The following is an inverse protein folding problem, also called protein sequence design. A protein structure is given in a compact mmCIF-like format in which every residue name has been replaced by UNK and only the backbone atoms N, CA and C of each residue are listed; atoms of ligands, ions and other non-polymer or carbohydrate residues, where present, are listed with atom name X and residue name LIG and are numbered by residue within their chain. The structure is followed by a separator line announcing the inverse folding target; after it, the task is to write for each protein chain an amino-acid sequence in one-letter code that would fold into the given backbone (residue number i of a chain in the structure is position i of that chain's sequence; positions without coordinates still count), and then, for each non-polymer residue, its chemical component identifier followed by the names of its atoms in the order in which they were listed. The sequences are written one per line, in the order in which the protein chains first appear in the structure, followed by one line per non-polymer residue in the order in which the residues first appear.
data_IF_904678723062
#
_entry.id   IF_904678723062
#
_cell.length_a   1.000
_cell.length_b   1.000
_cell.length_c   1.000
_cell.angle_alpha   90.00
_cell.angle_beta   90.00
_cell.angle_gamma   90.00
#
_symmetry.space_group_name_H-M   'P 1'
#
loop_
_entity.id
_entity.type
_entity.pdbx_description
1 polymer ?
#
# COMPACT_ATOMS: atom_id res chain seq x y z
N UNK A 1 45.99 -74.90 7.55
CA UNK A 1 46.97 -73.49 7.06
C UNK A 1 46.51 -72.83 8.07
N UNK A 2 47.56 -71.50 7.84
CA UNK A 2 47.76 -70.03 8.43
C UNK A 2 46.89 -69.33 8.02
N UNK A 3 46.44 -68.24 9.10
CA UNK A 3 46.55 -67.63 10.09
C UNK A 3 46.11 -66.38 10.16
N UNK A 4 46.59 -65.33 10.86
CA UNK A 4 46.36 -63.85 11.63
C UNK A 4 45.11 -63.45 11.74
N UNK A 5 44.76 -62.50 12.30
CA UNK A 5 45.38 -61.71 13.69
C UNK A 5 44.54 -60.27 13.52
N UNK A 6 45.23 -59.68 14.53
CA UNK A 6 44.99 -58.39 15.53
C UNK A 6 44.16 -56.92 15.37
N UNK A 7 43.58 -56.90 16.64
CA UNK A 7 42.89 -55.84 16.97
C UNK A 7 43.58 -54.26 16.48
N UNK A 8 42.46 -53.12 16.31
CA UNK A 8 43.02 -51.83 16.68
C UNK A 8 41.41 -51.40 17.10
N UNK A 9 41.20 -49.96 18.29
CA UNK A 9 42.27 -49.38 19.23
C UNK A 9 42.81 -47.92 18.85
N UNK A 10 41.85 -47.04 19.05
CA UNK A 10 41.88 -45.60 19.51
C UNK A 10 42.57 -44.98 18.10
N UNK A 11 42.10 -43.19 17.97
CA UNK A 11 42.19 -42.20 18.62
C UNK A 11 41.06 -41.02 18.70
N UNK A 12 41.49 -39.98 19.95
CA UNK A 12 41.46 -38.70 19.51
C UNK A 12 41.04 -38.18 18.55
N UNK A 13 40.41 -36.91 18.05
CA UNK A 13 40.85 -35.40 18.32
C UNK A 13 39.22 -34.55 17.89
N UNK A 14 39.17 -33.33 18.49
CA UNK A 14 39.42 -31.94 18.13
C UNK A 14 40.11 -31.02 17.38
N UNK A 15 39.80 -29.71 17.06
CA UNK A 15 38.31 -28.97 16.65
C UNK A 15 38.53 -28.32 15.47
N UNK A 16 37.59 -27.75 14.56
CA UNK A 16 38.09 -26.24 14.21
C UNK A 16 36.50 -25.55 14.38
N UNK A 17 36.50 -24.43 14.51
CA UNK A 17 34.98 -23.73 13.76
C UNK A 17 35.44 -23.07 12.30
N UNK A 18 34.35 -22.55 11.40
CA UNK A 18 35.23 -21.87 10.17
C UNK A 18 34.08 -20.98 10.42
N UNK A 19 34.60 -19.40 10.20
CA UNK A 19 34.02 -18.56 10.22
C UNK A 19 33.50 -18.27 8.95
N UNK A 20 32.58 -17.42 9.29
CA UNK A 20 31.88 -16.80 8.15
C UNK A 20 31.95 -15.66 8.36
N UNK A 21 32.51 -14.82 7.29
CA UNK A 21 32.69 -13.53 7.39
C UNK A 21 32.28 -12.99 6.02
N UNK A 22 31.85 -11.56 6.35
CA UNK A 22 31.48 -10.57 4.93
C UNK A 22 32.47 -9.89 4.84
N UNK A 23 32.65 -9.54 3.61
CA UNK A 23 33.86 -8.78 2.86
C UNK A 23 32.96 -7.18 3.09
N UNK A 24 33.39 -6.15 3.56
CA UNK A 24 33.45 -4.74 3.28
C UNK A 24 34.45 -4.17 2.95
N UNK A 25 34.85 -3.16 1.55
CA UNK A 25 35.70 -2.64 1.63
C UNK A 25 35.72 -1.20 2.24
N UNK A 26 36.76 -1.25 2.99
CA UNK A 26 36.77 0.42 3.61
C UNK A 26 37.83 1.94 2.67
N UNK A 27 37.08 2.42 2.73
CA UNK A 27 37.84 4.00 2.27
C UNK A 27 37.51 4.67 3.67
N UNK A 28 38.97 5.65 3.40
CA UNK A 28 39.56 6.20 4.58
C UNK A 28 38.95 7.26 5.30
N UNK A 29 38.87 8.04 6.59
CA UNK A 29 38.76 9.01 7.16
C UNK A 29 39.14 10.17 6.83
N UNK A 30 38.36 11.08 6.66
CA UNK A 30 39.12 12.59 6.98
C UNK A 30 38.20 13.13 7.99
N UNK A 31 39.37 14.39 8.84
CA UNK A 31 39.08 14.36 9.86
C UNK A 31 38.41 15.75 9.50
N UNK A 32 37.06 16.44 11.08
CA UNK A 32 36.82 17.09 10.89
C UNK A 32 37.79 18.40 11.97
N UNK A 33 37.26 19.99 11.56
CA UNK A 33 37.30 21.03 12.75
C UNK A 33 36.19 21.56 13.34
N UNK A 34 36.72 21.50 14.40
CA UNK A 34 35.32 22.52 15.61
C UNK A 34 35.54 24.01 15.49
N UNK A 35 33.98 24.31 14.99
CA UNK A 35 34.20 25.75 15.45
C UNK A 35 32.23 25.75 15.50
N UNK A 36 31.55 26.41 16.83
CA UNK A 36 32.17 27.45 17.62
C UNK A 36 31.22 28.60 17.42
N UNK A 37 29.73 28.83 18.48
CA UNK A 37 29.17 29.69 18.59
C UNK A 37 28.12 29.79 17.43
N UNK A 38 26.50 29.85 18.09
CA UNK A 38 25.69 30.75 17.99
C UNK A 38 25.16 31.33 16.44
N UNK A 39 23.82 31.06 16.20
CA UNK A 39 23.01 32.29 15.84
C UNK A 39 22.85 32.89 14.39
N UNK A 40 22.34 32.15 13.39
CA UNK A 40 21.94 32.45 12.10
C UNK A 40 21.16 30.80 11.21
N UNK A 41 20.30 30.65 11.52
CA UNK A 41 19.52 29.66 10.86
C UNK A 41 19.29 30.04 9.52
N UNK A 42 20.51 30.07 8.42
CA UNK A 42 20.32 30.86 7.23
C UNK A 42 19.85 29.71 6.11
N UNK A 43 18.83 29.15 5.48
CA UNK A 43 18.07 28.51 4.25
C UNK A 43 19.31 28.56 3.51
N UNK A 44 19.90 27.25 3.19
CA UNK A 44 20.49 26.52 2.06
C UNK A 44 19.99 25.31 1.85
N UNK A 45 19.20 25.30 0.19
CA UNK A 45 18.22 25.03 0.07
C UNK A 45 18.90 23.42 -0.52
N UNK A 46 19.64 22.15 0.36
CA UNK A 46 19.37 20.67 -0.89
C UNK A 46 17.80 20.65 0.56
N UNK A 47 16.78 20.79 -1.23
CA UNK A 47 16.02 19.65 -0.87
C UNK A 47 16.40 18.50 -0.90
N UNK A 48 16.39 17.56 0.24
CA UNK A 48 16.33 16.40 0.50
C UNK A 48 14.87 16.41 0.79
N UNK A 49 14.32 15.30 0.42
CA UNK A 49 13.20 14.49 0.92
C UNK A 49 13.56 13.77 2.38
N UNK A 50 12.97 14.68 3.01
CA UNK A 50 13.27 14.24 4.63
C UNK A 50 12.21 13.00 5.11
N UNK A 51 11.46 12.51 4.06
CA UNK A 51 10.62 11.17 4.03
C UNK A 51 11.12 9.84 3.44
N UNK A 52 11.00 8.87 3.65
CA UNK A 52 11.43 7.67 2.67
C UNK A 52 9.79 7.41 2.63
N UNK A 53 9.48 7.69 1.16
CA UNK A 53 7.99 6.93 0.82
C UNK A 53 7.45 5.95 0.31
N UNK A 54 6.12 5.50 0.64
CA UNK A 54 6.06 4.24 0.24
C UNK A 54 4.21 4.32 0.18
N UNK A 55 3.41 3.34 -0.62
CA UNK A 55 2.49 3.67 -1.23
C UNK A 55 1.09 2.71 -0.96
N UNK A 56 -0.21 3.41 -0.47
CA UNK A 56 -0.98 2.38 -0.08
C UNK A 56 -2.14 2.84 -1.20
N UNK A 57 -2.79 1.86 -1.77
CA UNK A 57 -3.45 1.51 -3.01
C UNK A 57 -4.61 0.17 -2.87
N UNK A 58 -4.78 -0.10 -4.24
CA UNK A 58 -5.72 -1.60 -4.25
C UNK A 58 -7.41 -0.88 -4.55
N UNK A 59 -7.80 -2.27 -4.35
CA UNK A 59 -9.48 -2.08 -4.09
C UNK A 59 -10.13 -1.41 -3.16
N UNK A 60 -11.10 -0.56 -3.31
CA UNK A 60 -11.83 0.01 -2.47
C UNK A 60 -12.74 -0.64 -1.73
N UNK A 61 -12.80 -0.52 -0.36
CA UNK A 61 -13.45 -1.68 1.03
C UNK A 61 -12.56 -2.94 0.92
N UNK A 62 -11.10 -3.10 0.34
CA UNK A 62 -10.42 -3.88 0.70
C UNK A 62 -9.23 -3.68 2.07
N UNK A 63 -9.83 -3.10 2.70
CA UNK A 63 -9.19 -2.63 4.10
C UNK A 63 -7.70 -1.79 4.15
N UNK A 64 -7.06 -1.63 3.44
CA UNK A 64 -6.72 0.02 3.13
C UNK A 64 -6.62 1.08 4.43
N UNK A 65 -7.66 1.39 4.96
CA UNK A 65 -7.60 2.02 6.37
C UNK A 65 -7.59 1.08 7.40
N UNK A 66 -8.07 -0.23 6.97
CA UNK A 66 -7.47 -0.97 8.35
C UNK A 66 -5.60 -0.94 8.37
N UNK A 67 -5.44 -1.54 7.31
CA UNK A 67 -3.93 -1.36 7.13
C UNK A 67 -3.03 0.16 7.26
N UNK A 68 -3.70 1.23 7.30
CA UNK A 68 -2.97 2.09 7.79
C UNK A 68 -3.37 2.66 9.28
N UNK A 69 -4.26 2.19 9.89
CA UNK A 69 -4.54 2.32 11.23
C UNK A 69 -3.33 1.30 12.18
N UNK A 70 -3.11 0.16 11.46
CA UNK A 70 -2.13 -0.65 12.14
C UNK A 70 -0.74 -0.40 11.84
N UNK A 71 -0.38 0.38 10.81
CA UNK A 71 0.69 0.86 10.53
C UNK A 71 1.01 2.55 11.37
N UNK A 72 -0.11 3.13 11.77
CA UNK A 72 0.46 4.42 12.76
C UNK A 72 0.34 4.23 14.41
N UNK A 73 0.22 2.94 14.05
CA UNK A 73 0.22 2.08 15.99
C UNK A 73 2.14 2.78 15.90
N UNK A 74 3.33 2.40 14.99
CA UNK A 74 4.21 2.62 14.69
C UNK A 74 4.22 3.98 14.94
N UNK A 75 5.36 4.45 15.57
CA UNK A 75 5.34 5.91 15.74
C UNK A 75 6.17 6.84 14.35
N UNK A 76 6.93 5.90 13.87
CA UNK A 76 8.17 6.53 12.57
C UNK A 76 7.28 6.49 11.25
N UNK A 77 5.79 5.38 11.35
CA UNK A 77 4.83 5.10 10.47
C UNK A 77 4.07 6.56 9.87
N UNK A 78 3.81 7.04 9.67
CA UNK A 78 2.68 7.67 9.03
C UNK A 78 1.77 7.24 7.76
N UNK A 79 0.69 6.99 7.94
CA UNK A 79 -0.07 6.08 6.99
C UNK A 79 -1.47 7.27 7.13
N UNK A 80 -2.51 6.40 6.28
CA UNK A 80 -3.92 7.07 6.76
C UNK A 80 -5.01 6.46 5.23
N UNK A 81 -6.23 7.21 4.84
CA UNK A 81 -6.94 7.38 4.05
C UNK A 81 -6.49 7.72 2.73
N UNK A 82 -7.21 8.30 2.12
CA UNK A 82 -6.63 8.82 0.77
C UNK A 82 -6.80 10.10 0.64
N UNK A 83 -5.57 10.23 -0.05
CA UNK A 83 -4.49 11.76 0.28
C UNK A 83 -5.04 12.74 -1.53
N UNK A 84 -4.90 14.09 -0.83
CA UNK A 84 -5.47 14.49 -2.33
C UNK A 84 -4.28 14.67 -3.03
N UNK A 85 -2.89 14.34 -2.64
CA UNK A 85 -1.91 14.68 -3.61
C UNK A 85 -2.12 13.69 -4.51
N UNK A 86 -2.48 12.97 -4.53
CA UNK A 86 -2.72 12.10 -6.03
C UNK A 86 -3.55 12.90 -6.77
N UNK A 87 -4.33 13.56 -6.52
CA UNK A 87 -5.59 14.40 -7.31
C UNK A 87 -4.53 15.86 -8.06
N UNK A 88 -3.84 16.39 -7.16
CA UNK A 88 -2.97 17.44 -7.12
C UNK A 88 -1.88 16.90 -8.15
N UNK A 89 -1.23 15.75 -8.28
CA UNK A 89 -0.37 15.41 -9.04
C UNK A 89 -1.08 14.73 -10.41
N UNK A 90 -2.33 14.39 -10.79
CA UNK A 90 -2.94 14.45 -11.75
C UNK A 90 -3.41 15.30 -12.21
N UNK A 91 -3.87 16.85 -11.78
CA UNK A 91 -4.44 18.22 -12.19
C UNK A 91 -2.79 18.43 -12.81
N UNK A 92 -1.63 18.78 -12.16
CA UNK A 92 -0.30 19.05 -12.81
C UNK A 92 0.31 18.65 -13.38
N UNK A 93 0.28 17.21 -13.42
CA UNK A 93 -0.06 16.51 -14.53
C UNK A 93 -0.15 16.36 -15.94
N UNK A 94 -1.65 16.89 -16.01
CA UNK A 94 -2.23 17.42 -16.85
C UNK A 94 -2.05 18.69 -17.83
N UNK A 95 -1.74 19.86 -16.81
CA UNK A 95 -1.68 21.20 -16.97
C UNK A 95 -0.12 21.08 -17.98
N UNK A 96 0.83 20.20 -17.41
CA UNK A 96 2.21 20.41 -17.80
C UNK A 96 2.66 19.00 -18.90
N UNK A 97 1.61 18.23 -19.48
CA UNK A 97 1.74 17.53 -21.22
C UNK A 97 1.02 18.57 -21.54
N UNK A 98 1.27 17.62 -23.06
CA UNK A 98 0.99 18.07 -24.17
C UNK A 98 -0.66 18.69 -24.13
N UNK A 99 -0.77 19.84 -25.05
CA UNK A 99 -2.03 20.09 -24.76
C UNK A 99 -2.24 21.58 -23.75
N UNK A 100 -1.35 21.74 -22.81
CA UNK A 100 -0.86 23.00 -22.16
C UNK A 100 -0.74 23.89 -22.44
N UNK A 101 -0.82 25.59 -22.64
CA UNK A 101 -0.19 26.30 -23.28
C UNK A 101 1.35 26.55 -22.87
N UNK A 102 1.60 26.17 -21.44
CA UNK A 102 2.86 26.15 -20.90
C UNK A 102 3.83 24.95 -21.30
N UNK A 103 3.03 23.90 -21.70
CA UNK A 103 4.00 22.46 -21.50
C UNK A 103 5.35 22.29 -22.55
N UNK A 104 5.74 23.55 -23.32
CA UNK A 104 6.96 23.89 -24.17
C UNK A 104 7.98 24.28 -23.07
N UNK A 105 7.64 24.66 -22.16
CA UNK A 105 8.34 25.48 -20.90
C UNK A 105 8.63 24.84 -19.49
N UNK A 106 8.02 23.86 -19.65
CA UNK A 106 8.62 22.66 -18.44
C UNK A 106 8.88 21.64 -18.94
N UNK A 107 10.10 21.15 -18.75
CA UNK A 107 11.31 20.09 -18.97
C UNK A 107 10.49 19.07 -18.26
N UNK A 108 11.08 17.91 -18.53
CA UNK A 108 10.76 16.40 -17.68
C UNK A 108 11.66 16.55 -16.55
N UNK A 109 13.22 16.89 -15.89
CA UNK A 109 13.42 17.42 -14.72
C UNK A 109 12.59 18.11 -13.93
N UNK A 110 12.21 19.33 -14.48
CA UNK A 110 11.23 20.18 -14.11
C UNK A 110 9.95 19.77 -13.18
N UNK A 111 9.22 19.19 -14.69
CA UNK A 111 7.82 18.23 -14.22
C UNK A 111 7.77 17.12 -12.93
N UNK A 112 9.27 16.57 -12.65
CA UNK A 112 9.67 15.65 -11.84
C UNK A 112 9.45 16.30 -10.67
N UNK A 113 10.39 17.74 -10.48
CA UNK A 113 10.76 18.41 -9.37
C UNK A 113 9.22 19.08 -8.67
N UNK A 114 8.36 19.67 -9.79
CA UNK A 114 6.88 19.99 -9.07
C UNK A 114 6.50 19.12 -8.61
N UNK A 115 6.39 17.73 -9.19
CA UNK A 115 5.47 16.18 -8.38
C UNK A 115 5.78 16.57 -7.44
N UNK A 116 7.29 15.95 -7.18
CA UNK A 116 8.40 15.79 -5.85
C UNK A 116 7.75 16.98 -4.89
N UNK A 117 7.98 17.79 -5.15
CA UNK A 117 7.55 19.54 -4.20
C UNK A 117 6.04 19.09 -3.57
N UNK A 118 4.90 18.67 -5.00
CA UNK A 118 3.62 18.13 -3.85
C UNK A 118 3.85 17.22 -2.92
N UNK A 119 4.55 16.28 -2.31
CA UNK A 119 4.96 15.45 -1.44
C UNK A 119 5.85 16.49 -0.57
N UNK A 120 6.41 17.11 -0.69
CA UNK A 120 7.25 17.88 0.31
C UNK A 120 6.48 19.11 0.85
N UNK A 121 5.50 19.41 0.25
CA UNK A 121 4.55 20.58 0.66
C UNK A 121 3.41 19.94 1.75
N UNK A 122 2.94 19.13 1.45
CA UNK A 122 1.92 17.81 2.10
C UNK A 122 2.09 17.00 2.82
N UNK A 123 3.30 17.14 3.26
CA UNK A 123 3.77 15.97 4.42
C UNK A 123 4.75 16.43 5.42
N UNK A 124 5.76 17.72 5.11
CA UNK A 124 6.38 18.76 5.41
C UNK A 124 6.54 18.95 6.96
N UNK A 125 5.15 18.91 7.67
CA UNK A 125 5.02 19.00 9.00
C UNK A 125 4.88 17.80 9.99
N UNK A 126 4.95 16.72 8.90
CA UNK A 126 4.57 15.62 9.63
C UNK A 126 6.10 14.57 10.29
N UNK A 127 6.49 14.74 11.41
CA UNK A 127 7.28 14.30 12.30
C UNK A 127 7.28 12.78 12.44
N UNK A 128 7.69 11.82 11.05
CA UNK A 128 7.47 10.17 10.57
C UNK A 128 8.67 10.16 9.69
N UNK A 129 9.58 9.02 10.24
CA UNK A 129 10.81 9.11 8.85
C UNK A 129 9.69 7.98 7.57
N UNK A 130 9.31 7.55 7.91
CA UNK A 130 8.38 6.86 6.65
C UNK A 130 7.48 7.30 6.23
N UNK A 131 6.92 7.69 5.48
CA UNK A 131 5.25 8.22 4.53
C UNK A 131 4.35 6.87 3.89
N UNK A 132 3.22 6.34 4.19
CA UNK A 132 2.66 5.65 3.77
C UNK A 132 1.55 7.17 2.65
N UNK A 133 1.56 7.49 1.45
CA UNK A 133 0.89 7.77 0.78
C UNK A 133 -0.32 6.83 0.00
N UNK A 134 -1.62 7.33 0.38
CA UNK A 134 -2.75 6.31 0.31
C UNK A 134 -3.56 6.95 -1.06
N UNK A 135 -3.46 6.23 -2.70
CA UNK A 135 -4.36 6.79 -3.37
C UNK A 135 -4.81 5.67 -4.87
N UNK A 136 -5.57 5.23 -4.79
CA UNK A 136 -6.15 4.14 -5.95
C UNK A 136 -5.31 4.11 -7.49
N UNK A 137 -5.23 5.51 -7.63
CA UNK A 137 -4.32 6.03 -8.79
C UNK A 137 -2.85 5.50 -8.58
N UNK A 138 -2.26 5.03 -7.68
CA UNK A 138 -0.91 4.72 -7.20
C UNK A 138 -0.21 3.52 -8.14
N UNK A 139 -1.54 2.57 -8.45
CA UNK A 139 -1.18 1.65 -9.27
C UNK A 139 -0.72 1.65 -11.25
N UNK A 140 -1.78 2.61 -11.53
CA UNK A 140 -1.76 3.64 -13.03
C UNK A 140 -0.53 4.95 -12.87
N UNK A 141 0.21 4.57 -12.19
CA UNK A 141 1.18 5.66 -11.59
C UNK A 141 2.84 4.75 -11.37
N UNK A 142 2.57 3.80 -11.14
CA UNK A 142 3.84 3.21 -10.72
C UNK A 142 5.61 3.25 -11.62
N UNK A 143 5.18 3.72 -12.95
CA UNK A 143 6.13 3.80 -13.84
C UNK A 143 6.89 5.58 -13.45
N UNK A 144 5.71 6.55 -12.74
CA UNK A 144 6.32 7.89 -12.20
C UNK A 144 6.62 8.12 -11.09
N UNK A 145 6.27 7.37 -9.73
CA UNK A 145 6.34 6.73 -8.59
C UNK A 145 7.55 5.96 -8.10
N UNK A 146 7.90 5.35 -9.65
CA UNK A 146 9.63 5.05 -9.43
C UNK A 146 10.56 5.33 -9.74
N UNK A 147 9.94 6.16 -10.91
CA UNK A 147 11.05 7.05 -11.33
C UNK A 147 11.55 8.45 -10.02
N UNK A 148 10.25 8.73 -9.73
CA UNK A 148 10.63 9.70 -8.33
C UNK A 148 11.37 9.45 -7.15
N UNK A 149 10.57 8.37 -6.53
CA UNK A 149 10.85 7.74 -5.71
C UNK A 149 11.80 6.04 -5.85
N UNK A 150 12.60 6.09 -5.98
CA UNK A 150 13.35 4.97 -6.38
C UNK A 150 12.89 3.45 -4.96
N UNK A 151 12.76 3.83 -4.39
CA UNK A 151 13.14 2.43 -3.29
C UNK A 151 11.23 2.60 -1.97
N UNK A 152 10.73 2.91 -3.14
CA UNK A 152 9.54 3.08 -2.61
C UNK A 152 8.92 1.91 -3.16
N UNK A 153 7.79 1.23 -2.47
CA UNK A 153 6.84 -0.07 -2.46
C UNK A 153 5.54 0.43 -2.35
N UNK A 154 4.84 -0.70 -2.81
CA UNK A 154 3.50 -0.09 -3.30
C UNK A 154 2.97 -1.57 -2.88
N UNK A 155 1.32 -0.89 -1.51
CA UNK A 155 0.83 -2.50 -1.13
C UNK A 155 -0.11 -1.51 -1.68
N UNK A 156 -0.66 -3.25 -2.64
CA UNK A 156 -2.53 -3.30 -2.83
C UNK A 156 -2.83 -3.61 -1.76
N UNK A 157 -4.09 -3.22 -1.30
CA UNK A 157 -5.17 -4.06 -0.67
C UNK A 157 -6.14 -4.47 -1.72
N UNK A 158 -6.53 -6.16 -1.47
CA UNK A 158 -7.41 -6.61 -2.38
C UNK A 158 -8.39 -7.15 -1.52
N UNK A 159 -9.53 -7.65 -1.98
CA UNK A 159 -11.12 -8.29 -1.94
C UNK A 159 -10.94 -8.97 -3.11
N UNK A 160 -11.68 -9.83 -2.90
CA UNK A 160 -13.12 -10.05 -3.58
C UNK A 160 -14.42 -8.87 -4.06
N UNK A 161 -14.43 -9.08 -5.40
CA UNK A 161 -15.44 -7.84 -5.88
C UNK A 161 -16.72 -8.23 -5.57
N UNK A 162 -17.49 -9.29 -5.10
CA UNK A 162 -18.83 -9.42 -4.51
C UNK A 162 -18.26 -9.31 -2.93
N UNK A 163 -17.51 -9.23 -2.08
CA UNK A 163 -17.43 -8.81 -1.09
C UNK A 163 -17.13 -7.05 -0.45
N UNK A 164 -16.54 -6.48 -1.96
CA UNK A 164 -16.50 -5.31 -1.83
C UNK A 164 -17.73 -4.58 -2.35
N UNK A 165 -18.59 -5.27 -3.19
CA UNK A 165 -20.04 -4.65 -3.50
C UNK A 165 -20.79 -4.44 -2.59
N UNK A 166 -20.96 -5.86 -1.56
CA UNK A 166 -21.89 -6.50 -0.94
C UNK A 166 -21.54 -4.89 0.65
N UNK A 167 -19.99 -4.64 0.65
CA UNK A 167 -19.92 -3.49 1.60
C UNK A 167 -20.42 -2.37 1.56
N UNK A 168 -20.65 -1.58 0.36
CA UNK A 168 -20.61 -1.06 -0.47
C UNK A 168 -22.45 -0.71 0.08
N UNK A 169 -23.24 -1.65 -0.60
CA UNK A 169 -25.02 -2.12 -0.12
C UNK A 169 -25.49 -1.88 1.47
N UNK A 170 -24.05 -2.59 1.85
CA UNK A 170 -24.74 -2.50 3.25
C UNK A 170 -24.84 -1.15 3.95
N UNK A 171 -23.36 -0.40 3.76
CA UNK A 171 -23.83 0.96 4.00
C UNK A 171 -24.42 1.88 3.30
N UNK A 172 -25.48 1.67 2.23
CA UNK A 172 -26.36 2.50 1.85
C UNK A 172 -27.80 1.89 2.83
N UNK A 173 -27.68 0.69 3.02
CA UNK A 173 -28.79 0.38 3.80
C UNK A 173 -28.36 0.63 4.93
N UNK A 174 -27.78 1.02 5.51
CA UNK A 174 -27.34 1.62 7.07
C UNK A 174 -28.47 3.62 7.18
N UNK A 175 -28.54 4.43 5.73
CA UNK A 175 -29.04 5.36 5.35
C UNK A 175 -30.02 5.59 4.29
N UNK A 176 -31.12 4.89 4.19
CA UNK A 176 -32.09 4.55 3.68
C UNK A 176 -32.73 6.10 2.68
N UNK A 177 -32.24 7.13 3.58
CA UNK A 177 -33.05 8.49 3.49
C UNK A 177 -31.70 9.39 2.65
N UNK A 178 -30.79 9.15 2.18
CA UNK A 178 -29.52 9.68 1.57
C UNK A 178 -28.97 9.18 0.39
N UNK A 179 -28.71 10.42 -0.71
CA UNK A 179 -28.52 10.03 -2.03
C UNK A 179 -26.45 10.09 -2.11
N UNK A 180 -26.69 8.90 -2.00
CA UNK A 180 -24.60 9.22 -1.93
C UNK A 180 -24.07 9.45 -3.39
N UNK A 181 -22.99 10.37 -3.59
CA UNK A 181 -21.96 10.89 -4.84
C UNK A 181 -21.59 9.40 -4.98
N UNK A 182 -21.91 8.60 -4.88
CA UNK A 182 -21.08 7.35 -5.39
C UNK A 182 -21.80 7.00 -6.89
N UNK A 183 -23.07 7.37 -7.01
CA UNK A 183 -24.09 7.09 -8.36
C UNK A 183 -24.35 8.45 -8.75
N UNK A 184 -23.99 8.31 -10.17
CA UNK A 184 -23.95 9.88 -10.97
C UNK A 184 -25.46 10.44 -11.52
N UNK A 185 -26.47 9.43 -11.51
CA UNK A 185 -27.73 9.70 -12.09
C UNK A 185 -28.56 8.83 -11.23
N UNK A 186 -29.91 9.10 -11.38
CA UNK A 186 -31.14 8.52 -10.60
C UNK A 186 -31.22 6.76 -10.94
N UNK A 187 -30.86 6.94 -12.62
CA UNK A 187 -30.98 5.63 -13.14
C UNK A 187 -29.58 4.70 -12.48
N UNK A 188 -28.67 5.21 -12.29
CA UNK A 188 -27.53 4.39 -11.71
C UNK A 188 -28.60 3.77 -10.14
N UNK A 189 -29.19 4.94 -9.21
CA UNK A 189 -29.37 4.46 -8.16
C UNK A 189 -30.45 3.55 -8.16
N UNK A 190 -31.57 3.50 -8.96
CA UNK A 190 -32.69 2.57 -9.09
C UNK A 190 -32.90 1.13 -8.36
N UNK A 191 -31.71 -0.04 -8.69
CA UNK A 191 -31.72 -0.94 -7.88
C UNK A 191 -30.47 -1.17 -7.90
N UNK A 192 -30.46 -2.39 -7.16
CA UNK A 192 -28.51 -2.97 -6.83
C UNK A 192 -28.10 -3.41 -8.00
N UNK A 193 -28.87 -3.82 -8.96
CA UNK A 193 -28.43 -4.13 -10.85
C UNK A 193 -27.72 -3.12 -11.33
N UNK A 194 -28.27 -1.86 -10.88
CA UNK A 194 -27.91 -0.40 -11.45
C UNK A 194 -26.63 -0.28 -11.17
N UNK A 195 -26.74 -0.10 -9.40
CA UNK A 195 -25.67 0.46 -8.26
C UNK A 195 -24.45 -0.47 -9.00
N UNK A 196 -24.74 -1.87 -9.03
CA UNK A 196 -23.38 -2.97 -8.80
C UNK A 196 -22.91 -2.78 -10.58
N UNK A 197 -23.22 -2.26 -11.72
CA UNK A 197 -23.22 -2.51 -13.12
C UNK A 197 -22.26 -0.77 -13.27
N UNK A 198 -22.79 0.19 -11.95
CA UNK A 198 -22.46 1.63 -11.97
C UNK A 198 -21.17 1.87 -11.54
N UNK A 199 -21.14 0.86 -10.40
CA UNK A 199 -19.61 0.73 -9.40
C UNK A 199 -18.83 0.17 -10.52
N UNK A 200 -19.17 -1.34 -11.28
CA UNK A 200 -17.95 -1.92 -11.94
C UNK A 200 -17.59 -0.97 -13.32
N UNK A 201 -17.86 0.43 -13.77
CA UNK A 201 -17.77 0.71 -15.05
C UNK A 201 -15.95 0.64 -14.66
N UNK A 202 -15.39 1.10 -16.03
CA UNK A 202 -13.69 1.49 -15.93
C UNK A 202 -13.44 2.68 -15.46
N UNK A 203 -14.62 3.54 -15.52
CA UNK A 203 -14.31 4.76 -14.27
C UNK A 203 -14.46 5.11 -13.46
N UNK A 204 -15.64 4.41 -12.50
CA UNK A 204 -15.76 4.63 -11.08
C UNK A 204 -15.03 3.39 -10.21
N UNK A 205 -15.62 3.39 -9.46
CA UNK A 205 -15.13 2.87 -7.56
C UNK A 205 -14.42 2.01 -7.73
N UNK A 206 -14.77 0.81 -8.49
CA UNK A 206 -14.23 -0.56 -8.21
C UNK A 206 -13.73 -0.64 -9.61
N UNK A 207 -14.01 -0.47 -10.72
CA UNK A 207 -13.68 -0.52 -12.47
C UNK A 207 -12.12 0.01 -12.64
N UNK A 208 -12.27 1.60 -12.50
CA UNK A 208 -11.09 1.83 -12.52
C UNK A 208 -9.78 1.37 -11.53
N UNK A 209 -9.62 1.18 -10.27
CA UNK A 209 -8.95 1.11 -9.40
C UNK A 209 -8.48 -0.92 -10.10
N UNK A 210 -9.46 -1.72 -10.09
CA UNK A 210 -9.36 -2.95 -10.74
C UNK A 210 -8.32 -3.43 -11.99
N UNK A 211 -8.50 -2.10 -13.10
CA UNK A 211 -7.86 -1.85 -14.02
C UNK A 211 -6.31 -1.62 -13.57
N UNK A 212 -6.29 -0.88 -12.96
CA UNK A 212 -5.41 0.13 -12.69
C UNK A 212 -3.76 -1.12 -11.74
N UNK A 213 -4.72 -1.81 -10.96
CA UNK A 213 -4.21 -2.90 -10.15
C UNK A 213 -3.74 -3.89 -11.38
N UNK A 214 -4.43 -4.27 -12.07
CA UNK A 214 -3.62 -5.22 -13.13
C UNK A 214 -2.51 -4.49 -14.18
N UNK A 215 -2.83 -3.21 -14.34
CA UNK A 215 -1.18 -2.56 -15.24
C UNK A 215 -0.13 -2.86 -14.39
N UNK A 216 -0.23 -2.75 -12.70
CA UNK A 216 0.66 -2.29 -11.74
C UNK A 216 1.49 -3.96 -11.54
N UNK A 217 0.04 -4.86 -11.98
CA UNK A 217 0.70 -6.31 -11.88
C UNK A 217 1.16 -7.08 -12.59
N UNK A 218 0.96 -6.70 -14.05
CA UNK A 218 1.79 -7.25 -14.78
C UNK A 218 2.79 -6.54 -15.71
N UNK A 219 3.04 -5.53 -14.94
CA UNK A 219 3.96 -4.16 -15.56
C UNK A 219 5.35 -4.22 -15.27
N UNK A 220 6.16 -3.06 -15.62
CA UNK A 220 7.89 -3.59 -15.48
C UNK A 220 8.04 -3.29 -13.70
N UNK A 221 7.12 -2.86 -13.02
CA UNK A 221 7.65 -2.52 -11.88
C UNK A 221 6.81 -3.22 -10.99
N UNK A 222 6.41 -4.69 -11.59
CA UNK A 222 5.51 -5.45 -10.14
C UNK A 222 6.55 -5.75 -9.17
N UNK A 223 7.80 -5.74 -9.49
CA UNK A 223 8.63 -6.10 -8.52
C UNK A 223 8.86 -5.38 -7.07
N UNK A 224 7.99 -3.85 -7.50
CA UNK A 224 7.93 -3.43 -5.99
C UNK A 224 6.41 -3.01 -5.62
N UNK A 225 5.30 -4.22 -6.09
CA UNK A 225 4.45 -4.22 -5.81
C UNK A 225 3.53 -5.39 -4.62
N UNK A 226 3.35 -5.30 -3.35
CA UNK A 226 2.36 -6.59 -2.60
C UNK A 226 1.31 -6.02 -2.64
N UNK A 227 0.30 -7.24 -2.94
CA UNK A 227 -0.98 -7.83 -2.34
C UNK A 227 -1.05 -7.65 -1.43
N UNK A 228 -1.69 -7.79 -0.85
CA UNK A 228 -2.48 -7.75 0.74
C UNK A 228 -3.95 -8.13 0.88
N UNK A 229 -4.52 -9.40 1.06
CA UNK A 229 -5.45 -10.21 0.74
C UNK A 229 -6.37 -9.65 2.13
N UNK A 230 -7.02 -8.70 1.96
CA UNK A 230 -7.98 -8.19 2.96
C UNK A 230 -8.47 -9.75 4.19
N UNK A 231 -8.74 -11.08 3.56
CA UNK A 231 -9.56 -11.96 4.10
C UNK A 231 -8.31 -12.83 5.08
N UNK A 232 -7.48 -12.21 4.64
CA UNK A 232 -5.75 -12.83 5.24
C UNK A 232 -5.72 -11.86 6.47
N UNK A 233 -5.42 -10.50 6.39
CA UNK A 233 -5.28 -9.24 7.01
C UNK A 233 -5.96 -9.61 8.58
N UNK A 234 -7.38 -9.70 7.96
CA UNK A 234 -8.06 -10.13 9.15
C UNK A 234 -7.87 -11.57 10.05
N UNK A 235 -7.56 -12.33 9.06
CA UNK A 235 -7.71 -13.47 10.15
C UNK A 235 -6.35 -13.72 10.80
N UNK A 236 -4.92 -13.18 10.28
CA UNK A 236 -3.77 -13.44 10.42
C UNK A 236 -3.13 -12.10 10.60
N UNK A 237 -3.37 -10.89 11.58
CA UNK A 237 -3.04 -9.44 11.19
C UNK A 237 -1.16 -9.31 11.76
N UNK A 238 -0.86 -9.85 12.70
CA UNK A 238 0.60 -9.95 12.63
C UNK A 238 1.22 -11.03 11.55
N UNK A 239 0.83 -11.60 10.98
CA UNK A 239 1.51 -12.45 10.00
C UNK A 239 1.83 -11.71 8.82
N UNK A 240 0.42 -10.68 8.53
CA UNK A 240 0.18 -10.34 7.87
C UNK A 240 1.17 -9.03 7.21
N UNK A 241 1.07 -8.09 8.58
CA UNK A 241 2.05 -7.23 8.96
C UNK A 241 3.21 -7.24 9.06
N UNK A 242 3.94 -8.59 9.67
CA UNK A 242 5.63 -8.95 9.61
C UNK A 242 5.85 -8.91 8.00
N UNK A 243 5.23 -9.27 7.06
CA UNK A 243 5.19 -9.46 5.97
C UNK A 243 5.41 -8.16 4.55
N UNK A 244 4.77 -7.44 5.18
CA UNK A 244 4.57 -6.20 5.02
C UNK A 244 5.90 -5.40 5.53
N UNK A 245 6.06 -5.46 6.88
CA UNK A 245 7.20 -4.79 7.07
C UNK A 245 8.58 -5.41 6.41
N UNK A 246 8.32 -6.63 6.46
CA UNK A 246 10.16 -7.51 5.50
C UNK A 246 9.55 -6.90 3.99
N UNK A 247 8.61 -6.32 3.36
CA UNK A 247 8.65 -6.01 1.68
C UNK A 247 9.13 -4.60 1.92
N UNK A 248 8.87 -3.59 2.85
CA UNK A 248 9.31 -2.26 2.85
C UNK A 248 10.66 -2.41 3.27
N UNK A 249 11.15 -3.44 4.03
CA UNK A 249 12.63 -3.14 4.41
C UNK A 249 12.66 -2.17 5.50
N UNK A 250 11.81 -2.11 6.85
CA UNK A 250 11.67 -1.48 7.75
C UNK A 250 11.63 -2.43 9.08
N UNK A 251 12.19 -1.79 10.26
CA UNK A 251 12.00 -3.12 11.43
C UNK A 251 10.99 -3.59 12.07
N UNK A 252 10.22 -4.78 12.75
CA UNK A 252 9.21 -4.94 12.92
C UNK A 252 9.08 -4.29 14.10
N UNK A 253 7.81 -3.71 14.70
CA UNK A 253 7.46 -3.04 15.92
C UNK A 253 6.41 -4.11 16.59
N UNK A 254 7.05 -4.35 18.03
CA UNK A 254 6.47 -5.32 18.85
C UNK A 254 5.36 -4.15 19.79
N UNK A 255 5.28 -3.32 18.96
CA UNK A 255 4.06 -2.45 19.94
C UNK A 255 2.73 -2.49 19.52
N UNK A 256 2.28 -3.67 18.29
CA UNK A 256 1.11 -3.02 17.30
C UNK A 256 0.21 -3.80 18.38
N UNK A 257 -1.05 -3.38 18.61
CA UNK A 257 -2.00 -4.06 19.44
C UNK A 257 -4.06 -4.20 18.14
N UNK A 258 -3.81 -5.60 17.98
CA UNK A 258 -4.60 -5.97 16.99
C UNK A 258 -6.07 -5.51 17.78
N UNK A 259 -5.88 -5.93 18.97
CA UNK A 259 -7.61 -5.76 19.53
C UNK A 259 -8.02 -4.17 20.04
N UNK A 260 -7.06 -3.15 19.58
CA UNK A 260 -7.23 -1.85 20.06
C UNK A 260 -6.73 -1.21 19.03
N UNK A 261 -7.41 -1.23 17.71
CA UNK A 261 -7.35 -0.26 16.21
C UNK A 261 -8.34 0.79 16.46
N UNK A 262 -7.91 2.22 16.49
CA UNK A 262 -8.69 3.12 16.00
C UNK A 262 -8.06 3.85 14.96
N UNK A 263 -9.41 4.40 14.01
CA UNK A 263 -9.35 4.96 12.60
C UNK A 263 -11.06 5.52 12.87
N UNK A 264 -11.40 6.75 11.85
CA UNK A 264 -12.51 7.38 11.55
C UNK A 264 -12.02 8.70 10.33
N UNK A 265 -12.73 8.91 9.68
CA UNK A 265 -12.93 10.06 8.87
C UNK A 265 -14.17 10.93 8.62
N UNK A 266 -15.00 11.00 9.36
CA UNK A 266 -16.05 11.50 9.04
C UNK A 266 -16.28 12.46 8.28
N UNK A 267 -15.40 13.46 7.89
CA UNK A 267 -15.63 14.38 6.99
C UNK A 267 -15.60 14.68 5.66
N UNK A 268 -14.82 12.97 5.14
CA UNK A 268 -14.50 12.68 3.99
C UNK A 268 -15.48 11.78 3.41
N UNK A 269 -16.33 11.09 4.72
CA UNK A 269 -17.65 10.11 4.37
C UNK A 269 -18.67 11.06 4.26
N UNK A 270 -19.31 12.20 4.92
CA UNK A 270 -19.82 13.16 4.87
C UNK A 270 -20.40 14.16 3.53
N UNK A 271 -18.69 13.98 3.11
CA UNK A 271 -18.55 15.09 1.95
C UNK A 271 -19.23 13.92 0.32
N UNK A 272 -19.14 12.60 0.79
CA UNK A 272 -19.56 11.62 -0.23
C UNK A 272 -21.13 11.12 0.46
N UNK A 273 -21.84 11.73 1.13
CA UNK A 273 -23.08 10.61 1.77
C UNK A 273 -23.31 9.46 2.57
N UNK A 274 -22.04 9.06 2.77
CA UNK A 274 -21.67 8.35 3.32
C UNK A 274 -21.09 7.96 4.74
N UNK A 275 -21.66 8.17 5.75
CA UNK A 275 -21.47 8.32 7.55
C UNK A 275 -21.33 6.76 7.83
N UNK A 276 -19.75 6.56 8.23
CA UNK A 276 -18.87 5.54 9.00
C UNK A 276 -18.69 4.65 7.91
N UNK A 277 -18.48 5.20 6.60
CA UNK A 277 -17.89 4.21 6.07
C UNK A 277 -15.93 3.73 5.98
N UNK A 278 -15.89 4.63 6.21
CA UNK A 278 -13.79 4.72 6.75
C UNK A 278 -13.73 4.18 8.40
N UNK A 279 -14.80 4.53 9.08
CA UNK A 279 -14.00 4.07 10.72
C UNK A 279 -13.95 2.30 10.23
N UNK A 280 -13.02 2.26 11.07
CA UNK A 280 -12.68 0.46 11.76
C UNK A 280 -13.43 0.06 13.05
N UNK A 281 -13.66 -1.07 12.96
CA UNK A 281 -13.89 -1.49 14.23
C UNK A 281 -12.65 -1.73 15.41
N UNK A 282 -12.82 -1.72 16.26
CA UNK A 282 -11.38 -1.80 17.41
C UNK A 282 -10.59 -2.95 17.43
N UNK A 283 -11.52 -4.32 17.51
CA UNK A 283 -10.97 -5.39 17.42
C UNK A 283 -10.83 -6.06 15.84
N UNK A 284 -9.45 -6.02 15.34
CA UNK A 284 -9.20 -6.97 13.92
C UNK A 284 -9.66 -8.42 14.35
N UNK A 285 -10.42 -8.91 13.51
CA UNK A 285 -11.22 -10.22 13.25
C UNK A 285 -12.14 -10.13 11.85
N UNK A 286 -12.14 -11.37 11.80
CA UNK A 286 -13.04 -11.72 10.99
C UNK A 286 -14.71 -11.26 11.25
N UNK A 287 -15.33 -10.67 10.34
CA UNK A 287 -16.58 -10.59 10.62
C UNK A 287 -17.77 -11.61 9.27
N UNK A 288 -18.26 -12.41 10.37
CA UNK A 288 -19.21 -13.60 9.03
C UNK A 288 -20.43 -12.63 8.82
N UNK A 289 -21.27 -12.22 7.91
CA UNK A 289 -22.79 -11.51 7.32
C UNK A 289 -23.22 -12.56 6.21
N UNK A 290 -24.27 -12.04 6.14
CA UNK A 290 -24.90 -12.62 4.81
C UNK A 290 -25.07 -11.68 3.89
N UNK A 291 -24.58 -12.04 2.50
CA UNK A 291 -24.80 -11.25 1.31
C UNK A 291 -26.00 -10.11 1.55
N UNK A 292 -25.93 -9.30 1.02
CA UNK A 292 -27.08 -8.23 0.43
C UNK A 292 -27.37 -8.76 -1.00
N UNK A 293 -25.96 -9.51 -1.67
CA UNK A 293 -26.28 -9.18 -3.32
C UNK A 293 -27.10 -10.58 -3.46
N UNK A 294 -27.76 -10.79 -5.00
CA UNK A 294 -28.29 -11.51 -5.73
C UNK A 294 -27.15 -12.86 -5.75
N UNK A 295 -27.33 -14.42 -6.24
CA UNK A 295 -26.61 -15.17 -6.69
C UNK A 295 -26.10 -14.52 -7.61
N UNK A 296 -26.43 -13.89 -9.01
CA UNK A 296 -26.27 -13.77 -10.06
C UNK A 296 -24.88 -12.31 -10.40
N UNK A 297 -25.50 -11.80 -9.44
CA UNK A 297 -24.69 -10.81 -8.92
C UNK A 297 -22.81 -11.31 -8.46
N UNK A 298 -23.09 -11.86 -7.93
CA UNK A 298 -21.85 -13.16 -7.07
C UNK A 298 -21.17 -13.58 -8.07
N UNK A 299 -22.19 -14.12 -9.13
CA UNK A 299 -20.96 -15.41 -9.91
C UNK A 299 -20.82 -14.55 -10.82
N UNK A 300 -21.38 -13.42 -11.24
CA UNK A 300 -20.74 -12.38 -12.29
C UNK A 300 -19.55 -11.60 -12.29
N UNK A 301 -18.94 -11.64 -10.63
CA UNK A 301 -17.64 -10.41 -10.58
C UNK A 301 -17.10 -11.75 -9.85
N UNK A 302 -17.07 -12.86 -9.35
CA UNK A 302 -16.11 -14.11 -8.86
C UNK A 302 -15.10 -14.28 -9.31
N UNK A 303 -14.70 -13.99 -10.61
CA UNK A 303 -13.40 -14.41 -11.23
C UNK A 303 -12.64 -13.21 -11.65
N UNK A 304 -13.35 -12.08 -11.07
CA UNK A 304 -12.13 -11.05 -11.01
C UNK A 304 -10.60 -10.89 -10.34
N UNK A 305 -10.43 -11.84 -9.16
CA UNK A 305 -9.59 -12.26 -8.28
C UNK A 305 -8.38 -12.40 -8.64
N UNK A 306 -7.75 -12.02 -10.16
CA UNK A 306 -6.98 -12.83 -10.89
C UNK A 306 -5.37 -12.92 -9.93
N UNK A 307 -5.25 -12.25 -9.11
CA UNK A 307 -4.22 -12.49 -7.95
C UNK A 307 -3.73 -13.89 -7.19
N UNK A 308 -5.08 -14.75 -7.37
CA UNK A 308 -5.20 -15.89 -6.69
C UNK A 308 -4.51 -17.18 -7.29
N UNK A 309 -4.87 -17.01 -8.52
CA UNK A 309 -4.47 -17.96 -9.11
C UNK A 309 -3.21 -17.54 -10.41
N UNK A 310 -3.18 -16.73 -10.51
CA UNK A 310 -2.08 -16.27 -11.68
C UNK A 310 -0.73 -15.42 -10.61
N UNK A 311 0.33 -16.06 -11.40
CA UNK A 311 1.92 -16.47 -11.32
C UNK A 311 3.08 -15.84 -12.64
N UNK A 312 2.19 -14.91 -13.03
CA UNK A 312 3.15 -14.86 -14.21
C UNK A 312 3.46 -13.14 -14.20
N UNK A 313 3.38 -13.06 -12.86
CA UNK A 313 4.11 -11.41 -12.22
C UNK A 313 4.80 -11.70 -11.39
N UNK A 314 6.02 -10.34 -11.40
CA UNK A 314 7.09 -10.13 -10.56
C UNK A 314 6.76 -9.63 -9.12
N UNK A 315 5.33 -9.28 -9.01
CA UNK A 315 4.66 -8.91 -7.72
C UNK A 315 5.07 -10.10 -6.44
N UNK A 316 4.71 -9.29 -5.58
CA UNK A 316 4.57 -10.35 -4.64
C UNK A 316 2.79 -10.50 -3.85
N UNK A 317 2.93 -11.65 -3.51
CA UNK A 317 1.53 -11.77 -3.05
C UNK A 317 1.36 -12.78 -2.30
N UNK A 318 0.86 -11.85 -0.79
CA UNK A 318 0.05 -12.66 0.92
C UNK A 318 -0.76 -13.71 -0.17
N UNK A 319 -0.27 -15.24 0.10
CA UNK A 319 -1.56 -16.27 0.11
C UNK A 319 -1.03 -17.07 1.35
N UNK A 320 -2.28 -18.13 1.88
CA UNK A 320 -1.99 -19.07 2.69
C UNK A 320 -0.61 -19.70 2.55
N UNK A 321 0.21 -20.49 3.49
CA UNK A 321 0.91 -21.92 2.85
C UNK A 321 0.35 -22.79 2.65
N UNK A 322 -0.07 -23.27 0.78
CA UNK A 322 -0.23 -24.35 0.74
C UNK A 322 0.52 -25.47 1.09
N UNK A 323 0.06 -26.49 2.22
CA UNK A 323 0.46 -27.55 2.40
C UNK A 323 0.00 -28.54 1.61
#
# INVERSE_FOLDING_TARGET
MCCQSLAALSASLAPHRQAWRLEHTREKNATAPAWGCAGAFRFLGLWKFVHKYHFITGLPRAGSTLLSALLLQNPRLHAGMTSPVGGLVSANLRLMSAGGELSLMIDAPLRKKILGGLFDAFYGDIDREVIFDTNRLWCAKMPMITSMFPQAKMIACVRDIPWIMDSLENQLHKNPFENTKLFASEAERLTIYSRMAALARHDRLIGFPWAALKEAYYGPHASNLLLVDYDLLVRAPQRVLELVYHFIGEPWFDGHDFDNVEYDAPQFDEALGMAGMHQVHRKVAPRDRQTLLPPDIVEKYQDMAFWRTDTRSAASVIKPTTH
#
